data_IF_105651450362
#
_entry.id   IF_105651450362
#
_cell.length_a   1.000
_cell.length_b   1.000
_cell.length_c   1.000
_cell.angle_alpha   90.00
_cell.angle_beta   90.00
_cell.angle_gamma   90.00
#
_symmetry.space_group_name_H-M   'P 1'
#
loop_
_entity.id
_entity.type
_entity.pdbx_description
1 polymer ?
#
# COMPACT_ATOMS: atom_id res chain seq x y z
N UNK A 1 -18.21 -6.59 19.00
CA UNK A 1 -18.69 -5.96 17.47
C UNK A 1 -18.00 -6.62 16.62
N UNK A 2 -18.63 -6.79 15.47
CA UNK A 2 -18.88 -7.10 14.20
C UNK A 2 -18.14 -6.32 13.55
N UNK A 3 -16.62 -5.85 13.15
CA UNK A 3 -16.24 -5.07 12.27
C UNK A 3 -16.66 -5.82 11.23
N UNK A 4 -17.53 -4.37 10.32
CA UNK A 4 -17.50 -5.23 8.67
C UNK A 4 -16.55 -4.43 8.21
N UNK A 5 -15.57 -5.37 8.32
CA UNK A 5 -14.41 -4.93 6.84
C UNK A 5 -15.42 -5.84 5.79
N UNK A 6 -16.19 -4.87 5.32
CA UNK A 6 -15.85 -4.44 4.26
C UNK A 6 -14.72 -4.75 3.21
N UNK A 7 -14.78 -5.74 2.64
CA UNK A 7 -13.79 -6.20 1.56
C UNK A 7 -14.54 -5.40 0.53
N UNK A 8 -13.79 -4.31 0.48
CA UNK A 8 -13.65 -3.32 -0.89
C UNK A 8 -13.17 -3.77 -1.86
N UNK A 9 -13.57 -3.98 -2.52
CA UNK A 9 -12.55 -4.95 -3.77
C UNK A 9 -12.38 -3.24 -4.37
N UNK A 10 -11.11 -2.50 -3.60
CA UNK A 10 -10.41 -1.54 -4.13
C UNK A 10 -9.07 -2.26 -4.33
N UNK A 11 -9.84 -2.80 -5.90
CA UNK A 11 -8.06 -2.69 -7.05
C UNK A 11 -7.17 -2.04 -6.66
N UNK A 12 -6.36 -2.22 -6.33
CA UNK A 12 -5.33 -1.36 -6.01
C UNK A 12 -4.72 -0.85 -7.34
N UNK A 13 -4.34 0.12 -7.57
CA UNK A 13 -4.06 0.50 -9.30
C UNK A 13 -2.79 0.60 -8.94
N UNK A 14 -1.61 -0.14 -9.09
CA UNK A 14 -0.56 -0.31 -9.82
C UNK A 14 0.29 0.93 -10.61
N UNK A 15 1.17 1.48 -10.09
CA UNK A 15 1.71 2.61 -11.10
C UNK A 15 3.64 1.93 -11.65
N UNK A 16 3.47 1.83 -12.90
CA UNK A 16 5.01 1.42 -13.42
C UNK A 16 5.61 2.98 -13.02
N UNK A 17 7.11 2.60 -12.65
CA UNK A 17 8.29 3.53 -12.27
C UNK A 17 8.20 4.54 -13.06
N UNK A 18 7.92 4.50 -14.34
CA UNK A 18 8.06 5.82 -15.54
C UNK A 18 7.16 6.71 -15.13
N UNK A 19 5.67 6.33 -14.71
CA UNK A 19 4.24 6.50 -14.75
C UNK A 19 5.06 7.70 -13.03
N UNK A 20 5.30 7.03 -12.11
CA UNK A 20 5.65 7.65 -10.65
C UNK A 20 6.97 8.65 -10.84
N UNK A 21 7.70 8.49 -11.75
CA UNK A 21 8.51 10.05 -12.19
C UNK A 21 7.78 10.89 -12.76
N UNK A 22 6.57 10.80 -13.58
CA UNK A 22 5.42 11.82 -14.28
C UNK A 22 5.23 12.48 -12.99
N UNK A 23 4.91 11.74 -11.87
CA UNK A 23 3.44 12.60 -10.78
C UNK A 23 4.67 14.07 -10.19
N UNK A 24 3.56 14.95 -10.41
CA UNK A 24 3.69 15.94 -9.35
C UNK A 24 4.05 15.84 -7.67
N UNK A 25 4.82 16.59 -7.08
CA UNK A 25 4.95 16.33 -5.90
C UNK A 25 4.19 16.15 -5.16
N UNK A 26 2.97 16.95 -4.98
CA UNK A 26 1.72 16.29 -4.39
C UNK A 26 0.90 15.57 -4.42
N UNK A 27 0.73 15.43 -5.77
CA UNK A 27 0.67 13.77 -6.23
C UNK A 27 0.93 12.58 -6.09
N UNK A 28 2.18 12.98 -5.82
CA UNK A 28 3.44 11.83 -5.32
C UNK A 28 2.80 11.30 -3.92
N UNK A 29 3.18 12.59 -2.99
CA UNK A 29 2.99 12.35 -1.46
C UNK A 29 1.51 11.89 -1.44
N UNK A 30 0.13 12.14 -1.74
CA UNK A 30 -0.73 11.72 -1.52
C UNK A 30 -1.00 10.19 -2.05
N UNK A 31 -0.44 9.92 -3.17
CA UNK A 31 -0.74 8.42 -3.44
C UNK A 31 0.29 7.43 -2.38
N UNK A 32 1.81 8.25 -2.27
CA UNK A 32 2.49 7.54 -0.88
C UNK A 32 1.38 7.06 0.14
N UNK A 33 0.42 8.25 1.00
CA UNK A 33 0.04 8.09 2.14
C UNK A 33 -1.52 7.33 1.94
N UNK A 34 -1.80 7.56 0.82
CA UNK A 34 -3.54 6.36 -0.15
C UNK A 34 -2.76 5.00 -0.21
N UNK A 35 -1.44 4.97 -0.63
CA UNK A 35 -0.88 3.03 -0.38
C UNK A 35 -0.44 2.70 0.70
N UNK A 36 0.14 3.14 1.71
CA UNK A 36 -0.14 3.07 3.25
C UNK A 36 -1.40 2.89 3.59
N UNK A 37 -2.47 3.41 3.69
CA UNK A 37 -3.53 3.38 4.39
C UNK A 37 -3.77 2.03 3.66
N UNK A 38 -3.96 1.65 2.35
CA UNK A 38 -4.56 0.58 1.71
C UNK A 38 -3.55 -0.68 2.24
N UNK A 39 -1.98 -0.64 2.13
CA UNK A 39 -1.40 -1.44 3.31
C UNK A 39 -1.79 -2.12 4.42
N UNK A 40 -1.51 -1.32 5.02
CA UNK A 40 -2.29 -1.46 6.65
C UNK A 40 -3.93 -1.83 6.78
N UNK A 41 -4.89 -1.57 5.76
CA UNK A 41 -6.01 -2.45 5.89
C UNK A 41 -5.30 -3.75 5.18
N UNK A 42 -5.01 -4.21 4.08
CA UNK A 42 -4.29 -5.47 4.17
C UNK A 42 -3.62 -6.10 4.74
N UNK A 43 -2.80 -5.58 5.71
CA UNK A 43 -2.48 -6.18 6.71
C UNK A 43 -3.29 -6.64 7.72
N UNK A 44 -4.02 -5.70 8.14
CA UNK A 44 -5.37 -6.10 9.46
C UNK A 44 -6.27 -7.56 8.66
N UNK A 45 -6.35 -7.19 7.47
CA UNK A 45 -7.19 -8.45 6.45
C UNK A 45 -6.63 -9.78 6.81
N UNK A 46 -5.25 -9.63 6.26
CA UNK A 46 -4.43 -10.92 6.23
C UNK A 46 -4.13 -11.49 8.09
N UNK A 47 -4.31 -10.47 8.70
CA UNK A 47 -4.15 -11.07 10.51
C UNK A 47 -4.99 -11.42 10.80
N UNK A 48 -6.53 -11.24 10.18
CA UNK A 48 -8.06 -12.07 10.46
C UNK A 48 -7.89 -12.94 9.53
N UNK A 49 -7.39 -13.01 8.59
CA UNK A 49 -7.48 -14.66 8.12
C UNK A 49 -7.20 -15.53 8.79
N UNK A 50 -8.28 -16.57 8.81
CA UNK A 50 -7.58 -17.67 9.99
C UNK A 50 -8.19 -19.19 9.02
N UNK A 51 -7.60 -20.29 9.03
CA UNK A 51 -8.16 -21.61 8.44
C UNK A 51 -8.39 -22.00 6.94
N UNK A 52 -8.22 -20.78 6.26
CA UNK A 52 -8.33 -20.61 4.65
C UNK A 52 -6.65 -20.47 4.06
N UNK A 53 -5.95 -21.51 4.26
CA UNK A 53 -4.42 -21.33 3.24
C UNK A 53 -4.72 -20.77 2.02
N UNK A 54 -5.57 -20.66 0.80
CA UNK A 54 -5.53 -20.33 -0.25
C UNK A 54 -5.82 -18.67 0.10
N UNK A 55 -6.72 -18.34 0.93
CA UNK A 55 -7.41 -17.06 1.19
C UNK A 55 -5.58 -16.14 1.78
N UNK A 56 -5.10 -16.99 2.87
CA UNK A 56 -4.05 -16.62 3.30
C UNK A 56 -2.95 -16.21 2.50
N UNK A 57 -2.71 -17.60 1.51
CA UNK A 57 -1.49 -17.23 0.48
C UNK A 57 -1.62 -15.51 -0.45
N UNK A 58 -3.03 -16.04 -0.96
CA UNK A 58 -3.89 -14.52 -1.71
C UNK A 58 -3.27 -13.32 -0.86
N UNK A 59 -3.78 -13.05 0.37
CA UNK A 59 -3.74 -11.93 1.08
C UNK A 59 -2.08 -11.67 1.45
N UNK A 60 -1.36 -12.62 1.78
CA UNK A 60 0.27 -12.25 1.60
C UNK A 60 0.98 -11.91 0.48
N UNK A 61 0.19 -12.05 -0.91
CA UNK A 61 0.89 -11.65 -1.94
C UNK A 61 0.44 -10.39 -1.90
N UNK A 62 -0.63 -10.25 -1.74
CA UNK A 62 -1.10 -8.61 -2.18
C UNK A 62 -0.61 -7.78 -0.97
N UNK A 63 -0.58 -8.12 0.36
CA UNK A 63 0.70 -7.31 1.11
C UNK A 63 1.74 -7.09 0.71
N UNK A 64 2.71 -7.91 0.41
CA UNK A 64 4.24 -8.09 -0.49
C UNK A 64 4.02 -6.91 -1.77
N UNK A 65 2.95 -6.96 -2.67
CA UNK A 65 2.67 -6.58 -4.01
C UNK A 65 2.73 -4.83 -3.41
N UNK A 66 1.41 -4.39 -2.10
CA UNK A 66 1.56 -3.32 -1.78
C UNK A 66 2.65 -2.60 -1.40
N UNK A 67 3.36 -3.49 -0.48
CA UNK A 67 4.64 -3.01 0.08
C UNK A 67 5.83 -2.42 -0.58
N UNK A 68 6.03 -3.36 -1.82
CA UNK A 68 6.60 -3.10 -3.11
C UNK A 68 6.33 -1.60 -3.50
N UNK A 69 5.21 -1.65 -3.88
CA UNK A 69 4.82 -0.29 -4.87
C UNK A 69 4.98 0.70 -3.27
N UNK A 70 4.58 1.05 -2.46
CA UNK A 70 5.05 1.71 -1.50
C UNK A 70 6.38 2.15 -1.32
N UNK A 71 7.79 1.45 -1.46
CA UNK A 71 8.93 1.52 -1.44
C UNK A 71 9.49 2.15 -2.64
N UNK A 72 8.45 2.06 -3.55
CA UNK A 72 8.89 2.98 -5.60
C UNK A 72 8.42 4.27 -4.58
N UNK A 73 7.17 4.30 -4.39
CA UNK A 73 6.96 5.74 -3.98
C UNK A 73 7.48 6.08 -3.07
N UNK A 74 7.88 6.26 -2.04
CA UNK A 74 8.82 6.38 -0.85
C UNK A 74 10.69 6.79 -1.51
N UNK A 75 10.54 6.06 -2.12
CA UNK A 75 11.91 5.89 -3.24
C UNK A 75 12.34 7.42 -3.94
N UNK A 76 11.16 7.54 -4.33
CA UNK A 76 10.52 9.01 -5.67
C UNK A 76 10.58 9.91 -5.01
N UNK A 77 9.92 9.74 -3.88
CA UNK A 77 9.84 11.19 -2.26
C UNK A 77 11.04 10.83 -2.14
N UNK A 78 11.78 10.52 -1.81
CA UNK A 78 12.85 10.52 -1.41
C UNK A 78 14.56 11.38 -2.10
N UNK A 79 14.26 10.67 -3.29
CA UNK A 79 15.11 11.17 -4.49
C UNK A 79 14.67 12.74 -4.77
N UNK A 80 13.61 13.34 -4.74
CA UNK A 80 13.18 14.69 -4.92
C UNK A 80 13.17 15.40 -3.33
N UNK A 81 13.65 14.87 -2.15
CA UNK A 81 13.83 15.69 -1.15
C UNK A 81 12.26 15.53 -0.33
N UNK A 82 11.53 15.11 -0.87
CA UNK A 82 10.15 15.22 -0.16
C UNK A 82 9.80 14.44 1.45
N UNK A 83 9.45 15.14 2.58
CA UNK A 83 9.14 14.22 3.45
C UNK A 83 7.60 13.77 3.75
N UNK A 84 7.48 12.53 3.06
CA UNK A 84 6.61 11.67 3.33
C UNK A 84 5.72 11.65 4.12
N UNK A 85 6.03 11.95 5.39
CA UNK A 85 5.66 12.08 6.73
C UNK A 85 4.87 10.72 7.56
N UNK A 86 5.26 9.55 6.77
CA UNK A 86 5.13 8.21 7.60
C UNK A 86 5.38 7.64 8.53
N UNK A 87 5.14 7.71 9.81
CA UNK A 87 5.54 7.29 10.82
C UNK A 87 5.62 5.90 11.09
N UNK A 88 6.49 5.07 11.08
CA UNK A 88 7.42 3.54 11.34
C UNK A 88 7.63 3.06 10.12
N UNK A 89 8.05 3.80 8.67
CA UNK A 89 7.51 3.55 7.67
C UNK A 89 9.69 3.86 6.93
N UNK A 90 10.39 3.17 8.17
CA UNK A 90 12.29 3.34 7.97
C UNK A 90 12.54 2.39 9.12
#
# INVERSE_FOLDING_TARGET
>A
MKENYAIQNNTYKCLDKSTIKKLSDNVLLEKTKDTYRFLKLNEIYLKNIRDDYGKQKIAQLRVQFIHHQLDLLIRECFARGLKHGLNNYY
#
